data_IF_808683127846
#
_entry.id   IF_808683127846
#
_cell.length_a   1.000
_cell.length_b   1.000
_cell.length_c   1.000
_cell.angle_alpha   90.00
_cell.angle_beta   90.00
_cell.angle_gamma   90.00
#
_symmetry.space_group_name_H-M   'P 1'
#
loop_
_entity.id
_entity.type
_entity.pdbx_description
1 polymer ?
#
# COMPACT_ATOMS: atom_id res chain seq x y z
N UNK A 1 26.73 21.14 9.52
CA UNK A 1 26.97 20.96 8.66
C UNK A 1 25.91 21.28 7.25
N UNK A 2 25.63 22.27 6.56
CA UNK A 2 25.03 22.73 5.75
C UNK A 2 24.62 21.62 4.67
N UNK A 3 23.49 20.80 4.62
CA UNK A 3 23.44 19.52 4.31
C UNK A 3 22.80 20.21 2.57
N UNK A 4 22.97 19.37 1.71
CA UNK A 4 22.33 19.88 -0.03
C UNK A 4 20.98 19.79 -0.04
N UNK A 5 20.71 20.62 -0.38
CA UNK A 5 19.42 21.41 -0.41
C UNK A 5 18.69 20.28 -1.52
N UNK A 6 19.67 19.65 -2.78
CA UNK A 6 19.17 18.45 -3.41
C UNK A 6 18.75 16.87 -2.41
N UNK A 7 19.37 17.18 -1.37
CA UNK A 7 19.34 15.53 -0.82
C UNK A 7 18.00 15.61 -0.31
N UNK A 8 17.65 16.94 0.54
CA UNK A 8 16.27 17.30 0.80
C UNK A 8 15.35 17.18 -0.15
N UNK A 9 15.28 17.82 -1.63
CA UNK A 9 14.07 17.08 -2.45
C UNK A 9 14.08 15.85 -2.56
N UNK A 10 15.14 14.76 -2.65
CA UNK A 10 15.24 13.64 -2.78
C UNK A 10 14.51 13.15 -2.26
N UNK A 11 14.58 13.09 -0.67
CA UNK A 11 13.96 12.32 0.28
C UNK A 11 12.36 12.82 0.11
N UNK A 12 12.05 13.88 0.04
CA UNK A 12 10.66 14.80 0.03
C UNK A 12 10.15 14.09 -1.29
N UNK A 13 10.84 13.36 -2.10
CA UNK A 13 10.22 12.61 -3.15
C UNK A 13 10.23 11.40 -3.21
N UNK A 14 11.30 11.42 -2.64
CA UNK A 14 10.76 9.41 -1.66
C UNK A 14 9.53 9.39 -0.88
N UNK A 15 9.66 10.15 0.22
CA UNK A 15 8.58 10.01 1.07
C UNK A 15 6.89 10.37 -0.11
N UNK A 16 6.98 11.29 -1.16
CA UNK A 16 6.05 11.04 -1.32
C UNK A 16 5.42 10.07 -2.61
N UNK A 17 6.16 9.66 -3.10
CA UNK A 17 6.47 8.30 -4.21
C UNK A 17 6.33 7.17 -3.53
N UNK A 18 6.45 7.02 -1.78
CA UNK A 18 6.20 6.02 -1.20
C UNK A 18 4.50 5.48 -1.18
N UNK A 19 4.53 6.79 -0.55
CA UNK A 19 2.71 6.64 -0.09
C UNK A 19 2.05 6.26 -1.51
N UNK A 20 2.38 7.15 -2.34
CA UNK A 20 1.92 7.49 -4.02
C UNK A 20 1.63 5.43 -4.52
N UNK A 21 2.64 4.92 -4.41
CA UNK A 21 2.74 3.67 -4.89
C UNK A 21 2.35 2.53 -3.29
N UNK A 22 2.19 2.94 -2.48
CA UNK A 22 1.46 1.83 -1.23
C UNK A 22 0.05 2.50 -1.72
N UNK A 23 -0.30 2.98 -2.12
CA UNK A 23 -1.92 3.69 -2.93
C UNK A 23 -2.22 2.58 -3.53
N UNK A 24 -1.45 2.90 -4.97
CA UNK A 24 -1.71 2.13 -6.15
C UNK A 24 -1.55 0.68 -5.95
N UNK A 25 -0.65 0.35 -5.13
CA UNK A 25 -0.34 -0.94 -4.84
C UNK A 25 -1.95 -1.76 -4.44
N UNK A 26 -2.27 -1.20 -3.22
CA UNK A 26 -3.40 -1.71 -2.63
C UNK A 26 -4.95 -1.22 -4.00
N UNK A 27 -4.66 -0.49 -4.48
CA UNK A 27 -5.83 -0.45 -5.15
C UNK A 27 -5.65 -1.55 -6.64
N UNK A 28 -4.44 -1.93 -7.46
CA UNK A 28 -4.19 -2.76 -8.39
C UNK A 28 -3.89 -4.03 -7.91
N UNK A 29 -3.80 -4.60 -6.16
CA UNK A 29 -4.43 -6.02 -5.94
C UNK A 29 -5.61 -5.88 -5.58
N UNK A 30 -6.43 -4.87 -5.29
CA UNK A 30 -7.75 -5.02 -5.27
C UNK A 30 -8.79 -5.34 -7.06
N UNK A 31 -8.23 -4.48 -7.58
CA UNK A 31 -8.33 -4.66 -8.82
C UNK A 31 -8.57 -6.20 -9.50
N UNK A 32 -7.17 -6.55 -9.31
CA UNK A 32 -6.65 -8.09 -9.99
C UNK A 32 -7.58 -8.91 -8.97
N UNK A 33 -7.66 -8.89 -7.76
CA UNK A 33 -8.72 -9.79 -6.79
C UNK A 33 -10.29 -10.00 -7.32
N UNK A 34 -10.87 -8.77 -7.77
CA UNK A 34 -12.12 -8.65 -8.86
C UNK A 34 -11.73 -8.92 -9.96
N UNK A 35 -11.06 -8.32 -10.77
CA UNK A 35 -11.33 -9.19 -12.01
C UNK A 35 -10.78 -10.08 -12.71
N UNK A 36 -9.63 -10.84 -11.35
CA UNK A 36 -8.68 -11.88 -12.07
C UNK A 36 -7.49 -11.29 -13.25
N UNK A 37 -7.61 -10.76 -13.96
CA UNK A 37 -6.70 -10.09 -14.77
C UNK A 37 -5.36 -9.59 -14.56
N UNK A 38 -4.52 -10.86 -15.29
CA UNK A 38 -3.05 -11.06 -14.83
C UNK A 38 -1.87 -8.98 -15.00
N UNK A 39 -2.32 -8.51 -15.22
CA UNK A 39 -2.09 -7.14 -15.80
C UNK A 39 -2.00 -6.19 -14.11
N UNK A 40 -3.15 -6.26 -14.12
CA UNK A 40 -2.86 -5.54 -12.40
C UNK A 40 -2.49 -6.49 -11.36
N UNK A 41 -2.00 -7.59 -11.60
CA UNK A 41 -1.47 -8.28 -10.67
C UNK A 41 0.38 -7.89 -10.71
N UNK A 42 0.69 -7.75 -12.31
CA UNK A 42 2.12 -7.16 -12.25
C UNK A 42 2.17 -5.59 -11.98
N UNK A 43 0.97 -4.87 -12.21
CA UNK A 43 1.11 -3.70 -11.81
C UNK A 43 1.05 -3.68 -9.97
N UNK A 44 0.64 -4.52 -9.79
CA UNK A 44 0.94 -4.60 -7.91
C UNK A 44 1.70 -5.11 -7.74
N UNK A 45 2.86 -5.86 -8.36
CA UNK A 45 4.52 -6.32 -8.00
C UNK A 45 5.37 -4.60 -8.07
N UNK A 46 4.66 -4.22 -9.08
CA UNK A 46 5.97 -2.96 -9.71
C UNK A 46 5.89 -2.03 -8.86
N UNK A 47 4.05 -1.61 -8.23
CA UNK A 47 3.78 -0.88 -7.08
C UNK A 47 4.48 -1.39 -5.68
N UNK A 48 4.98 -2.36 -5.73
CA UNK A 48 5.45 -2.92 -4.25
C UNK A 48 6.85 -2.82 -3.87
N UNK A 49 7.62 -3.07 -5.46
CA UNK A 49 8.76 -2.71 -5.48
C UNK A 49 9.33 -1.60 -5.62
N UNK A 50 8.42 -0.57 -5.92
CA UNK A 50 8.17 1.15 -5.72
C UNK A 50 8.17 1.66 -4.45
N UNK A 51 7.52 0.82 -3.33
CA UNK A 51 7.64 1.10 -2.41
C UNK A 51 8.82 0.83 -1.28
N UNK A 52 9.35 -0.59 -1.67
CA UNK A 52 10.45 -1.11 -1.17
C UNK A 52 11.62 -0.41 -1.08
N UNK A 53 11.83 0.26 -2.87
CA UNK A 53 12.87 1.36 -3.13
C UNK A 53 13.17 2.25 -2.88
N UNK A 54 11.95 3.05 -2.37
CA UNK A 54 11.17 4.45 -1.52
C UNK A 54 11.69 4.41 -0.21
N UNK A 55 11.09 3.30 0.51
CA UNK A 55 11.68 2.69 1.93
C UNK A 55 13.28 2.79 2.02
N UNK A 56 13.56 2.65 1.11
CA UNK A 56 15.02 2.01 0.48
C UNK A 56 15.62 3.57 1.17
N UNK A 57 15.58 4.42 0.69
CA UNK A 57 16.06 5.67 0.17
C UNK A 57 15.54 6.22 1.58
N UNK A 58 14.40 6.11 1.91
CA UNK A 58 14.41 6.69 3.70
C UNK A 58 15.14 6.48 4.81
N UNK A 59 15.32 5.14 4.43
CA UNK A 59 15.80 4.18 5.70
C UNK A 59 17.06 4.46 5.80
N UNK A 60 18.00 4.59 4.94
CA UNK A 60 19.17 4.71 4.31
C UNK A 60 19.83 6.33 4.76
N UNK A 61 18.83 7.71 3.97
CA UNK A 61 19.58 8.36 4.30
C UNK A 61 19.54 8.80 6.01
N UNK A 62 20.70 10.09 5.73
CA UNK A 62 21.39 10.72 6.83
C UNK A 62 20.19 11.77 7.19
N UNK A 63 19.40 12.00 6.99
CA UNK A 63 18.45 13.18 7.13
C UNK A 63 17.69 12.66 8.79
N UNK A 64 17.10 11.55 8.44
CA UNK A 64 16.09 10.91 9.61
C UNK A 64 16.76 10.87 10.67
N UNK A 65 16.51 10.61 12.06
CA UNK A 65 17.22 9.65 13.24
C UNK A 65 16.58 8.59 13.24
N UNK A 66 17.26 7.84 13.67
CA UNK A 66 17.30 6.19 13.69
C UNK A 66 15.52 5.71 14.31
N UNK A 67 14.92 6.80 15.15
CA UNK A 67 13.73 6.59 15.61
C UNK A 67 12.65 6.31 14.29
N UNK A 68 12.34 7.17 13.54
CA UNK A 68 12.10 7.52 12.34
C UNK A 68 12.09 6.47 10.97
N UNK A 69 13.75 6.35 10.87
CA UNK A 69 13.86 4.87 9.96
C UNK A 69 13.18 3.88 10.57
N UNK A 70 13.49 3.68 11.75
CA UNK A 70 12.39 2.73 12.33
C UNK A 70 11.13 2.39 12.07
N UNK A 71 10.50 3.53 12.89
CA UNK A 71 8.50 3.84 12.19
C UNK A 71 8.61 3.14 10.49
N UNK A 72 9.43 3.84 9.68
CA UNK A 72 9.30 3.63 8.32
C UNK A 72 9.52 2.25 7.86
N UNK A 73 10.52 1.68 8.48
CA UNK A 73 10.17 0.23 8.62
C UNK A 73 9.54 -0.99 8.78
N UNK A 74 8.55 -0.35 9.89
CA UNK A 74 7.19 -0.81 10.42
C UNK A 74 5.98 -0.97 9.32
N UNK A 75 5.81 0.36 9.01
CA UNK A 75 5.25 1.16 8.30
C UNK A 75 5.12 0.29 7.00
N UNK A 76 6.27 0.03 6.27
CA UNK A 76 6.76 -0.42 5.07
C UNK A 76 5.98 -1.88 4.77
N UNK A 77 5.96 -2.63 6.14
CA UNK A 77 5.66 -3.53 6.86
C UNK A 77 4.19 -3.81 6.66
N UNK A 78 3.82 -3.24 7.38
CA UNK A 78 2.10 -2.59 7.54
C UNK A 78 1.48 -2.84 6.14
N UNK A 79 2.30 -1.78 5.09
CA UNK A 79 1.67 -1.58 3.90
C UNK A 79 1.55 -2.70 2.95
N UNK A 80 2.50 -3.57 3.03
CA UNK A 80 2.63 -4.57 2.36
C UNK A 80 1.58 -5.53 2.60
N UNK A 81 1.06 -5.76 3.72
CA UNK A 81 0.11 -6.52 4.55
C UNK A 81 -1.61 -5.88 4.37
N UNK A 82 -1.63 -4.52 4.04
CA UNK A 82 -2.70 -3.71 4.27
C UNK A 82 -3.67 -4.37 2.77
N UNK A 83 -3.29 -4.43 1.64
CA UNK A 83 -3.88 -5.09 0.62
C UNK A 83 -4.75 -6.09 1.13
N UNK A 84 -4.06 -7.55 1.38
CA UNK A 84 -4.78 -8.71 2.31
C UNK A 84 -5.82 -8.68 3.03
N UNK A 85 -5.50 -7.85 3.87
CA UNK A 85 -6.17 -7.45 5.21
C UNK A 85 -7.75 -6.56 4.24
N UNK A 86 -7.57 -5.81 3.71
CA UNK A 86 -8.92 -4.98 2.95
C UNK A 86 -9.28 -6.18 2.16
N UNK A 87 -8.91 -7.17 1.38
CA UNK A 87 -9.44 -7.57 0.63
C UNK A 87 -10.54 -8.28 1.45
N UNK A 88 -10.20 -9.27 2.52
CA UNK A 88 -11.02 -9.41 3.34
C UNK A 88 -12.35 -8.88 4.15
N UNK A 89 -12.13 -8.11 4.49
CA UNK A 89 -12.95 -7.05 5.04
C UNK A 89 -14.07 -6.25 4.14
N UNK A 90 -13.90 -6.53 2.59
CA UNK A 90 -14.84 -6.27 1.09
C UNK A 90 -15.00 -7.44 1.33
N UNK A 91 -14.98 -8.43 1.08
CA UNK A 91 -15.72 -10.15 0.83
C UNK A 91 -16.48 -9.89 1.94
N UNK A 92 -15.96 -9.14 3.07
CA UNK A 92 -17.17 -10.21 4.23
C UNK A 92 -18.67 -8.78 4.10
N UNK A 93 -18.42 -7.49 3.77
CA UNK A 93 -19.01 -6.67 3.56
C UNK A 93 -20.33 -6.94 2.54
N UNK A 94 -19.70 -7.61 1.74
CA UNK A 94 -20.32 -8.21 0.22
C UNK A 94 -20.89 -9.79 0.59
N UNK A 95 -20.77 -10.35 1.24
CA UNK A 95 -21.32 -11.57 2.14
C UNK A 95 -22.75 -10.90 2.90
N UNK A 96 -22.40 -10.21 3.82
CA UNK A 96 -23.33 -9.19 4.72
C UNK A 96 -24.73 -8.90 3.92
N UNK A 97 -23.72 -8.21 2.67
CA UNK A 97 -25.25 -7.33 1.80
C UNK A 97 -25.57 -8.20 0.93
N UNK A 98 -25.10 -8.97 0.53
CA UNK A 98 -25.84 -10.78 -0.13
C UNK A 98 -27.32 -11.31 1.15
N UNK A 99 -26.83 -11.45 2.06
CA UNK A 99 -27.56 -11.73 3.62
C UNK A 99 -28.77 -11.12 3.50
N UNK A 100 -28.48 -9.82 3.28
CA UNK A 100 -29.49 -8.83 4.11
C UNK A 100 -30.15 -9.00 3.03
N UNK A 101 -29.62 -8.64 1.18
CA UNK A 101 -30.75 -8.57 0.15
C UNK A 101 -31.33 -10.00 0.46
N UNK A 102 -31.20 -11.42 0.54
CA UNK A 102 -32.20 -12.64 0.80
C UNK A 102 -33.13 -12.67 1.97
N UNK A 103 -32.78 -12.23 3.07
CA UNK A 103 -34.10 -11.60 3.84
C UNK A 103 -34.76 -11.03 3.79
N UNK A 104 -34.56 -9.59 2.75
CA UNK A 104 -35.18 -8.72 2.33
C UNK A 104 -36.79 -9.53 1.29
N UNK A 105 -35.88 -10.38 0.52
CA UNK A 105 -36.68 -11.27 -0.45
C UNK A 105 -37.58 -12.06 0.15
N UNK A 106 -37.19 -12.57 0.94
CA UNK A 106 -38.40 -13.59 1.85
C UNK A 106 -37.83 -14.81 1.33
N UNK A 107 -36.33 -15.04 0.91
CA UNK A 107 -36.12 -16.24 0.91
C UNK A 107 -34.97 -16.79 1.54
N UNK A 108 -36.18 -17.71 2.98
CA UNK A 108 -35.29 -18.39 3.91
C UNK A 108 -34.95 -20.06 3.19
#
# INVERSE_FOLDING_TARGET
>A
MIRDPYEIIWVLAAGFFYILFAGSYAFSYTIFKMNKNPFYKQLAIGFLFGILYCAYILITNGIFDPFWKWLIGIATTVYIFIPFGMWKVVIKIHEHERELKRRERGLQ
#
